data_IF_659366010509
#
_entry.id   IF_659366010509
#
_cell.length_a   1.000
_cell.length_b   1.000
_cell.length_c   1.000
_cell.angle_alpha   90.00
_cell.angle_beta   90.00
_cell.angle_gamma   90.00
#
_symmetry.space_group_name_H-M   'P 1'
#
loop_
_entity.id
_entity.type
_entity.pdbx_description
1 polymer ?
#
# COMPACT_ATOMS: atom_id res chain seq x y z
N UNK A 1 -29.06 -8.09 12.09
CA UNK A 1 -28.36 -9.35 11.04
C UNK A 1 -27.24 -7.71 10.85
N UNK A 2 -26.04 -8.63 10.66
CA UNK A 2 -24.74 -7.74 10.74
C UNK A 2 -24.79 -7.75 9.13
N UNK A 3 -24.74 -6.57 8.55
CA UNK A 3 -24.26 -6.66 7.21
C UNK A 3 -22.38 -7.46 6.70
N UNK A 4 -22.38 -8.06 6.01
CA UNK A 4 -20.85 -8.52 6.19
C UNK A 4 -20.65 -7.95 5.00
N UNK A 5 -19.96 -6.95 4.97
CA UNK A 5 -19.29 -6.48 4.09
C UNK A 5 -18.00 -7.36 4.11
N UNK A 6 -18.39 -7.49 2.53
CA UNK A 6 -17.24 -8.22 1.74
C UNK A 6 -16.00 -7.54 1.36
N UNK A 7 -14.92 -7.52 1.88
CA UNK A 7 -13.65 -6.48 1.50
C UNK A 7 -12.62 -7.19 1.11
N UNK A 8 -12.07 -7.39 0.04
CA UNK A 8 -11.00 -7.88 -0.61
C UNK A 8 -9.98 -7.45 -1.38
N UNK A 9 -8.76 -7.60 -0.64
CA UNK A 9 -7.52 -6.88 -1.56
C UNK A 9 -6.56 -7.61 -2.87
N UNK A 10 -6.28 -6.97 -3.61
CA UNK A 10 -5.81 -7.81 -4.91
C UNK A 10 -4.81 -7.04 -5.31
N UNK A 11 -3.43 -7.88 -5.47
CA UNK A 11 -2.27 -6.79 -6.49
C UNK A 11 -2.63 -6.98 -7.64
N UNK A 12 -2.20 -5.70 -8.17
CA UNK A 12 -1.84 -5.64 -9.85
C UNK A 12 -0.81 -5.76 -10.01
N UNK A 13 0.24 -6.44 -10.21
CA UNK A 13 1.41 -6.56 -10.85
C UNK A 13 1.80 -5.32 -12.62
N UNK A 14 0.69 -5.48 -13.04
CA UNK A 14 0.48 -4.85 -14.77
C UNK A 14 0.65 -3.47 -14.20
N UNK A 15 -0.17 -3.05 -13.33
CA UNK A 15 -0.27 -1.92 -12.73
C UNK A 15 0.44 -1.65 -12.02
N UNK A 16 1.26 -1.53 -11.51
CA UNK A 16 1.96 -1.58 -10.06
C UNK A 16 0.87 -1.19 -8.77
N UNK A 17 -0.07 -1.96 -8.72
CA UNK A 17 -1.19 -1.55 -7.17
C UNK A 17 -1.72 -2.43 -6.53
N UNK A 18 -2.02 -2.41 -5.50
CA UNK A 18 -2.75 -3.33 -4.73
C UNK A 18 -4.43 -2.46 -5.20
N UNK A 19 -5.50 -3.38 -5.19
CA UNK A 19 -6.83 -2.28 -5.11
C UNK A 19 -7.48 -3.25 -4.00
N UNK A 20 -8.21 -2.55 -3.33
CA UNK A 20 -9.29 -2.27 -2.65
C UNK A 20 -10.91 -2.42 -2.56
N UNK A 21 -11.43 -3.77 -2.82
CA UNK A 21 -13.00 -4.15 -3.10
C UNK A 21 -13.64 -4.35 -1.80
N UNK A 22 -15.10 -3.22 -1.81
CA UNK A 22 -16.10 -3.61 -0.73
C UNK A 22 -17.45 -4.09 -1.55
N UNK A 23 -17.69 -5.49 -1.44
CA UNK A 23 -19.00 -5.66 -2.48
C UNK A 23 -18.40 -5.71 -3.79
N UNK A 24 -17.71 -6.69 -4.14
CA UNK A 24 -17.32 -6.42 -5.89
C UNK A 24 -16.85 -4.96 -6.12
N UNK A 25 -17.39 -3.89 -5.43
CA UNK A 25 -16.89 -2.29 -5.65
C UNK A 25 -15.12 -1.96 -5.40
N UNK A 26 -14.41 -1.46 -6.85
CA UNK A 26 -13.47 -1.15 -6.45
C UNK A 26 -13.25 0.43 -5.43
N UNK A 27 -12.89 0.27 -3.95
CA UNK A 27 -13.35 1.71 -3.24
C UNK A 27 -11.61 2.09 -2.82
N UNK A 28 -10.36 1.40 -3.82
CA UNK A 28 -9.18 2.27 -3.22
C UNK A 28 -8.19 1.62 -3.67
N UNK A 29 -7.10 2.22 -3.41
CA UNK A 29 -5.80 1.84 -4.14
C UNK A 29 -4.17 1.94 -3.47
N UNK A 30 -3.26 1.13 -3.41
CA UNK A 30 -1.86 1.66 -2.93
C UNK A 30 -1.03 1.68 -3.60
N UNK A 31 -0.57 2.34 -4.25
CA UNK A 31 0.10 2.28 -6.28
C UNK A 31 1.82 2.29 -5.25
N UNK A 32 2.91 1.66 -6.02
CA UNK A 32 3.69 1.38 -5.53
C UNK A 32 4.72 1.46 -6.93
N UNK A 33 5.98 1.40 -7.27
CA UNK A 33 7.47 1.28 -7.83
C UNK A 33 8.41 0.44 -7.03
N UNK A 34 8.52 -0.73 -8.09
CA UNK A 34 9.83 -1.67 -8.02
C UNK A 34 10.95 -1.47 -8.32
N UNK A 35 12.14 -1.56 -7.29
CA UNK A 35 13.26 -1.03 -7.30
C UNK A 35 14.56 -2.09 -7.19
N UNK A 36 15.01 -2.91 -7.44
CA UNK A 36 15.04 -4.42 -7.06
C UNK A 36 14.35 -4.76 -6.27
N UNK A 37 15.00 -4.81 -5.08
CA UNK A 37 14.50 -6.09 -3.52
C UNK A 37 13.26 -4.68 -2.80
N UNK A 38 13.19 -3.95 -3.74
CA UNK A 38 12.43 -2.73 -3.04
C UNK A 38 11.23 -2.41 -3.69
N UNK A 39 9.85 -2.52 -2.68
CA UNK A 39 8.80 -2.23 -3.04
C UNK A 39 8.48 -0.64 -2.45
N UNK A 40 8.47 0.47 -3.42
CA UNK A 40 8.37 1.81 -2.57
C UNK A 40 6.72 2.28 -2.67
N UNK A 41 6.17 2.25 -1.85
CA UNK A 41 4.69 2.52 -1.80
C UNK A 41 4.83 4.02 -1.91
N UNK A 42 3.80 4.99 -2.95
CA UNK A 42 4.26 6.08 -3.31
C UNK A 42 2.94 7.12 -3.04
N UNK A 43 2.07 6.32 -3.55
CA UNK A 43 0.43 6.75 -3.34
C UNK A 43 -0.66 5.95 -2.81
N UNK A 44 -1.42 6.36 -1.88
CA UNK A 44 -2.44 5.28 -1.01
C UNK A 44 -3.83 6.78 -1.06
N UNK A 45 -5.03 6.00 -1.82
CA UNK A 45 -6.00 6.51 -1.62
C UNK A 45 -7.32 5.63 -1.28
N UNK A 46 -8.55 6.47 -0.65
CA UNK A 46 -9.77 5.52 -0.77
C UNK A 46 -10.65 6.33 -1.05
N UNK A 47 -11.61 5.87 -2.22
CA UNK A 47 -13.06 7.19 -2.70
C UNK A 47 -13.38 7.94 -1.07
N UNK A 48 -13.88 8.94 -1.36
CA UNK A 48 -14.00 9.64 -0.09
C UNK A 48 -15.55 9.26 0.28
N UNK A 49 -16.45 8.95 -0.54
CA UNK A 49 -17.73 7.94 -0.06
C UNK A 49 -17.52 7.00 0.84
N UNK A 50 -16.64 6.44 0.69
CA UNK A 50 -15.89 4.82 1.85
C UNK A 50 -14.74 5.35 2.87
N UNK A 51 -14.79 6.66 3.30
CA UNK A 51 -13.59 7.53 3.71
C UNK A 51 -14.09 6.69 5.50
N UNK A 52 -13.06 6.37 5.96
CA UNK A 52 -13.66 6.80 7.94
C UNK A 52 -14.06 5.17 8.27
N UNK A 53 -14.19 4.11 7.10
CA UNK A 53 -14.41 2.70 7.31
C UNK A 53 -13.00 1.86 7.50
N UNK A 54 -11.77 2.50 7.89
CA UNK A 54 -11.05 1.92 8.43
C UNK A 54 -10.29 0.74 6.97
N UNK A 55 -10.20 1.11 5.88
CA UNK A 55 -10.23 0.28 4.56
C UNK A 55 -8.67 0.65 3.83
N UNK A 56 -8.67 1.77 4.27
CA UNK A 56 -7.32 2.43 3.86
C UNK A 56 -6.33 0.96 5.08
N UNK A 57 -6.20 1.22 6.40
CA UNK A 57 -5.33 0.61 7.40
C UNK A 57 -5.76 -0.86 6.55
N UNK A 58 -6.85 -1.58 6.07
CA UNK A 58 -6.72 -2.82 5.28
C UNK A 58 -6.01 -3.06 4.65
N UNK A 59 -5.95 -2.27 3.72
CA UNK A 59 -5.78 -2.21 2.34
C UNK A 59 -3.82 -2.08 2.63
N UNK A 60 -3.55 -0.98 3.18
CA UNK A 60 -1.81 -0.95 3.54
C UNK A 60 -1.74 -2.41 4.13
N UNK A 61 -1.92 -3.10 5.50
CA UNK A 61 -2.26 -3.73 5.80
C UNK A 61 -1.69 -5.40 4.95
N UNK A 62 -2.51 -4.97 4.47
CA UNK A 62 -2.41 -6.39 3.30
C UNK A 62 -1.36 -6.55 1.95
N UNK A 63 -1.53 -5.31 2.02
CA UNK A 63 0.07 -4.54 0.77
C UNK A 63 1.40 -5.43 1.26
N UNK A 64 1.25 -4.38 2.91
CA UNK A 64 2.84 -4.58 3.34
C UNK A 64 3.15 -6.27 3.62
N UNK A 65 2.05 -6.93 3.78
CA UNK A 65 2.31 -7.97 4.61
C UNK A 65 2.59 -9.20 3.08
N UNK A 66 2.10 -9.15 2.13
CA UNK A 66 1.96 -9.81 0.66
C UNK A 66 3.66 -9.39 0.77
N UNK A 67 4.22 -7.82 0.46
CA UNK A 67 5.32 -7.47 0.03
C UNK A 67 6.31 -8.17 0.80
N UNK A 68 6.12 -8.19 2.04
CA UNK A 68 7.25 -8.81 3.20
C UNK A 68 7.15 -10.51 2.45
N UNK A 69 6.11 -10.96 2.06
CA UNK A 69 5.79 -12.48 2.28
C UNK A 69 6.70 -12.84 0.80
N UNK A 70 6.76 -11.56 -0.02
CA UNK A 70 7.33 -11.82 -1.68
C UNK A 70 8.59 -11.68 -1.45
N UNK A 71 9.56 -11.77 0.14
CA UNK A 71 11.54 -11.24 0.22
C UNK A 71 11.38 -9.89 0.25
N UNK A 72 10.35 -8.94 -0.50
CA UNK A 72 10.44 -7.60 -0.51
C UNK A 72 10.51 -6.70 0.85
N UNK A 73 11.79 -5.51 0.30
CA UNK A 73 12.05 -4.71 1.30
C UNK A 73 10.93 -3.47 0.53
N UNK A 74 10.62 -2.97 2.20
CA UNK A 74 8.57 -2.04 2.46
C UNK A 74 9.97 -0.23 2.68
N UNK A 75 9.80 0.77 1.27
CA UNK A 75 9.48 2.30 1.24
C UNK A 75 8.69 2.83 1.52
N UNK A 76 8.15 3.15 2.55
CA UNK A 76 7.04 4.11 3.34
C UNK A 76 7.13 5.72 2.92
N UNK A 77 7.14 6.03 1.05
CA UNK A 77 6.99 7.07 0.74
C UNK A 77 5.82 7.73 0.89
N UNK A 78 4.44 7.34 0.47
CA UNK A 78 3.31 8.03 1.02
C UNK A 78 3.10 8.26 2.58
N UNK A 79 2.42 9.56 2.87
CA UNK A 79 2.81 10.16 4.46
C UNK A 79 1.54 9.05 5.10
N UNK A 80 0.52 8.81 4.60
CA UNK A 80 -0.29 7.52 4.91
C UNK A 80 0.43 6.19 5.43
N UNK A 81 1.50 5.78 4.52
CA UNK A 81 1.58 4.62 4.73
C UNK A 81 2.44 4.42 5.71
N UNK A 82 3.69 6.03 5.37
CA UNK A 82 4.49 6.14 6.82
C UNK A 82 3.77 6.22 8.40
N UNK A 83 2.69 6.96 8.14
CA UNK A 83 1.92 7.09 9.52
C UNK A 83 1.93 5.36 10.13
N UNK A 84 1.20 4.90 8.96
CA UNK A 84 0.44 3.59 9.63
C UNK A 84 2.07 2.42 9.65
N UNK A 85 2.69 2.21 9.24
CA UNK A 85 3.76 1.75 10.10
C UNK A 85 4.64 2.17 11.44
N UNK A 86 4.51 3.49 11.72
CA UNK A 86 4.97 3.91 12.73
C UNK A 86 3.67 3.60 13.99
N UNK A 87 2.69 3.42 13.38
CA UNK A 87 1.97 2.88 14.77
C UNK A 87 1.53 0.95 14.73
N UNK A 88 2.45 0.07 14.16
CA UNK A 88 2.29 -0.94 13.54
C UNK A 88 3.75 -1.38 13.64
N UNK A 89 4.33 -1.98 14.54
CA UNK A 89 5.66 -2.23 14.99
C UNK A 89 5.87 -3.61 14.04
N UNK A 90 5.18 -4.75 13.26
CA UNK A 90 5.39 -5.65 12.96
C UNK A 90 5.99 -5.73 11.55
N UNK A 91 6.38 -4.55 11.33
CA UNK A 91 7.26 -4.49 9.65
C UNK A 91 8.37 -4.06 9.84
N UNK A 92 8.71 -3.69 11.18
CA UNK A 92 9.75 -2.93 11.51
C UNK A 92 11.73 -3.31 10.86
N UNK A 93 11.48 -5.08 10.91
CA UNK A 93 11.97 -5.65 10.35
C UNK A 93 12.62 -5.63 8.51
N UNK A 94 11.14 -5.15 7.99
CA UNK A 94 12.10 -4.69 6.23
C UNK A 94 11.70 -3.88 5.55
N UNK A 95 11.54 -2.49 6.70
CA UNK A 95 11.49 -1.52 7.04
C UNK A 95 12.83 -0.79 5.81
N UNK A 96 12.55 0.36 4.93
CA UNK A 96 13.81 0.74 3.96
C UNK A 96 13.31 2.44 4.35
N UNK A 97 14.71 2.88 4.49
CA UNK A 97 14.32 5.10 4.27
C UNK A 97 13.85 5.58 3.01
N UNK A 98 13.44 6.63 3.42
CA UNK A 98 13.15 7.19 2.17
C UNK A 98 13.72 7.79 2.10
N UNK A 99 14.96 7.74 0.49
CA UNK A 99 16.40 8.29 0.54
C UNK A 99 15.88 9.60 -1.15
N UNK A 100 17.04 10.54 -1.01
CA UNK A 100 17.04 11.23 -2.39
C UNK A 100 16.99 10.59 -3.81
N UNK A 101 17.42 9.02 -3.23
CA UNK A 101 17.51 8.26 -4.16
C UNK A 101 16.41 7.84 -5.13
N UNK A 102 15.50 7.01 -3.91
CA UNK A 102 13.99 6.33 -3.83
C UNK A 102 13.13 7.28 -4.55
N UNK A 103 13.64 8.87 -4.16
CA UNK A 103 11.97 9.61 -4.79
C UNK A 103 12.27 10.04 -6.46
N UNK A 104 13.79 10.29 -6.66
CA UNK A 104 14.11 10.12 -8.03
C UNK A 104 13.48 9.01 -8.65
N UNK A 105 13.68 7.63 -8.51
CA UNK A 105 13.24 6.19 -8.85
C UNK A 105 11.55 6.32 -9.37
N UNK A 106 10.79 7.33 -8.52
CA UNK A 106 9.52 6.96 -8.16
C UNK A 106 9.02 8.32 -9.35
N UNK A 107 9.90 9.59 -8.95
CA UNK A 107 9.71 10.78 -10.12
C UNK A 107 9.95 10.13 -11.21
N UNK A 108 10.73 9.02 -11.99
CA UNK A 108 11.32 8.70 -13.13
C UNK A 108 10.30 7.86 -13.93
N UNK A 109 9.82 6.86 -13.11
CA UNK A 109 8.72 5.64 -13.04
C UNK A 109 7.25 6.31 -13.36
N UNK A 110 7.06 7.54 -13.07
CA UNK A 110 5.34 8.42 -13.39
C UNK A 110 5.54 9.54 -14.12
N UNK A 111 6.63 9.35 -14.82
CA UNK A 111 7.14 10.36 -16.03
C UNK A 111 6.37 9.11 -17.33
#
# INVERSE_FOLDING_TARGET
>A
MSDNQDTVVTDDPAQHRYSIALDGVRVGLAAYVDDGERRIFHHTEIDDAYGGRGLAGTLVREALTDTRAAGKRIVPMCPYVRRWVSSHEGFADVLDPVTPAVIRTVEQALR
#
